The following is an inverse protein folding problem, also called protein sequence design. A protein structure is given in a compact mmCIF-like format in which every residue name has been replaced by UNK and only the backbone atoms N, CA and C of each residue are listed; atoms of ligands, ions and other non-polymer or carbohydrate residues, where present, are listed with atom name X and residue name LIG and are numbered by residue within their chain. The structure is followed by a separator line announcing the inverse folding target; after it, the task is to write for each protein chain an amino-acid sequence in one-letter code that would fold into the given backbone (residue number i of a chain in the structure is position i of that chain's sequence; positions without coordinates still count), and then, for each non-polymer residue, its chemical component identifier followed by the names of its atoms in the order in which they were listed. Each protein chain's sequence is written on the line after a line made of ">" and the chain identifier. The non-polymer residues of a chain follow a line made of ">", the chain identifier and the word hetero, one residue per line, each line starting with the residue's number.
data_IF_404596683272
#
_entry.id   IF_404596683272
#
_cell.length_a   1.000
_cell.length_b   1.000
_cell.length_c   1.000
_cell.angle_alpha   90.00
_cell.angle_beta   90.00
_cell.angle_gamma   90.00
#
_symmetry.space_group_name_H-M   'P 1'
#
loop_
_entity.id
_entity.type
_entity.pdbx_description
1 polymer ?
#
# COMPACT_ATOMS: atom_id res chain seq x y z
N UNK A 1 3.22 -41.56 -1.72
CA UNK A 1 3.91 -40.85 -1.68
C UNK A 1 3.39 -39.33 -1.48
N UNK A 2 3.83 -39.06 0.01
CA UNK A 2 3.66 -37.73 0.67
C UNK A 2 2.83 -36.37 -0.51
N UNK A 3 2.19 -35.87 -0.35
CA UNK A 3 1.64 -34.98 -0.67
C UNK A 3 2.30 -33.63 0.38
N UNK A 4 2.85 -32.73 -0.57
CA UNK A 4 3.52 -31.92 0.38
C UNK A 4 2.39 -30.64 0.21
N UNK A 5 1.55 -30.68 1.58
CA UNK A 5 1.04 -29.34 1.33
C UNK A 5 1.71 -28.19 1.42
N UNK A 6 1.97 -27.64 0.58
CA UNK A 6 2.71 -26.39 0.56
C UNK A 6 1.29 -25.12 1.10
N UNK A 7 1.89 -25.05 2.72
CA UNK A 7 0.93 -23.79 3.45
C UNK A 7 0.76 -22.41 2.52
N UNK A 8 -0.19 -22.18 2.42
CA UNK A 8 -0.64 -20.57 1.50
C UNK A 8 0.56 -19.60 2.37
N UNK A 9 1.87 -19.02 1.48
CA UNK A 9 2.90 -18.34 1.90
C UNK A 9 1.66 -17.09 2.28
N UNK A 10 1.95 -16.34 3.37
CA UNK A 10 1.44 -15.38 3.97
C UNK A 10 2.03 -14.15 2.99
N UNK A 11 0.84 -14.04 2.24
CA UNK A 11 1.06 -12.71 1.45
C UNK A 11 1.38 -11.52 1.91
N UNK A 12 3.04 -11.08 2.02
CA UNK A 12 3.37 -9.74 2.95
C UNK A 12 3.11 -8.61 2.48
N UNK A 13 1.38 -8.27 1.56
CA UNK A 13 1.17 -7.28 0.68
C UNK A 13 0.13 -6.49 1.81
N UNK A 14 -0.04 -5.24 1.28
CA UNK A 14 -1.33 -4.13 1.89
C UNK A 14 -1.80 -4.38 0.35
N UNK A 15 -3.07 -3.84 0.80
CA UNK A 15 -3.84 -3.07 0.04
C UNK A 15 -4.25 -1.69 0.17
N UNK A 16 -4.67 -0.82 -0.21
CA UNK A 16 -5.14 0.54 0.40
C UNK A 16 -5.76 1.50 -0.82
N UNK A 17 -6.47 2.00 -0.32
CA UNK A 17 -7.43 3.25 -1.49
C UNK A 17 -7.04 4.36 -1.29
N UNK A 18 -6.64 5.76 -2.27
CA UNK A 18 -6.46 6.56 -1.70
C UNK A 18 -7.46 7.40 -3.46
N UNK A 19 -7.93 7.85 -2.55
CA UNK A 19 -8.82 9.32 -3.52
C UNK A 19 -7.52 10.13 -4.35
N UNK A 20 -7.81 10.18 -5.41
CA UNK A 20 -7.03 11.81 -6.17
C UNK A 20 -7.28 13.11 -5.89
N UNK A 21 -6.56 13.74 -5.27
CA UNK A 21 -6.98 14.94 -4.54
C UNK A 21 -7.34 15.91 -5.41
N UNK A 22 -7.18 16.01 -7.14
CA UNK A 22 -7.36 16.88 -8.27
C UNK A 22 -8.80 16.03 -8.92
N UNK A 23 -8.57 15.02 -9.21
CA UNK A 23 -9.99 14.27 -10.01
C UNK A 23 -10.95 13.83 -8.99
N UNK A 24 -10.63 13.34 -7.51
CA UNK A 24 -11.53 12.81 -6.61
C UNK A 24 -12.42 11.37 -7.49
N UNK A 25 -11.40 10.57 -8.21
CA UNK A 25 -11.60 9.13 -7.66
C UNK A 25 -10.25 8.38 -7.35
N UNK A 26 -11.05 7.83 -6.68
CA UNK A 26 -10.37 6.13 -6.00
C UNK A 26 -9.54 5.59 -6.63
N UNK A 27 -8.32 5.77 -5.80
CA UNK A 27 -7.46 4.65 -6.88
C UNK A 27 -6.95 3.35 -6.01
N UNK A 28 -7.03 1.91 -6.29
CA UNK A 28 -6.07 0.95 -5.02
C UNK A 28 -5.06 0.93 -5.55
N UNK A 29 -4.17 0.55 -4.43
CA UNK A 29 -2.95 0.30 -4.91
C UNK A 29 -2.36 -1.33 -3.72
N UNK A 30 -1.81 -2.20 -4.83
CA UNK A 30 -1.17 -3.23 -3.55
C UNK A 30 -0.02 -3.14 -3.76
N UNK A 31 0.56 -3.51 -2.36
CA UNK A 31 2.19 -3.34 -2.45
C UNK A 31 3.01 -4.35 -1.39
N UNK A 32 4.21 -4.90 -1.43
CA UNK A 32 4.70 -5.74 -0.51
C UNK A 32 4.69 -4.33 0.31
N UNK A 33 4.82 -5.00 2.05
CA UNK A 33 5.31 -4.16 3.43
C UNK A 33 6.75 -3.43 3.14
N UNK A 34 7.71 -4.23 2.39
CA UNK A 34 8.94 -3.85 2.23
C UNK A 34 9.16 -3.06 1.86
N UNK A 35 8.32 -2.68 0.56
CA UNK A 35 7.76 -1.63 -0.46
C UNK A 35 7.51 -0.09 0.16
N UNK A 36 6.08 -0.39 1.19
CA UNK A 36 5.19 0.71 1.98
C UNK A 36 6.21 0.93 3.13
N UNK A 37 6.89 0.58 3.63
CA UNK A 37 7.84 0.79 4.87
C UNK A 37 8.93 1.67 4.43
N UNK A 38 8.74 2.87 2.88
CA UNK A 38 10.21 3.29 2.27
C UNK A 38 9.68 4.25 1.28
N UNK A 39 9.39 5.44 1.64
CA UNK A 39 9.11 6.37 0.95
C UNK A 39 9.96 6.49 -0.49
N UNK A 40 11.65 6.35 -0.39
CA UNK A 40 12.13 5.89 -1.64
C UNK A 40 11.65 5.40 -2.93
N UNK A 41 11.22 3.44 -2.14
CA UNK A 41 10.84 2.70 -2.89
C UNK A 41 9.29 3.04 -3.66
N UNK A 42 8.58 4.13 -2.50
CA UNK A 42 7.17 4.36 -2.97
C UNK A 42 7.56 5.09 -4.36
N UNK A 43 8.16 6.13 -4.19
CA UNK A 43 8.69 7.35 -5.40
C UNK A 43 9.27 6.27 -6.43
N UNK A 44 10.15 5.60 -6.04
CA UNK A 44 10.55 4.83 -7.81
C UNK A 44 9.33 4.19 -8.47
N UNK A 45 8.13 3.39 -7.86
CA UNK A 45 6.98 3.18 -8.15
C UNK A 45 5.88 4.42 -8.42
N UNK A 46 5.94 5.26 -7.85
CA UNK A 46 5.06 6.65 -8.63
C UNK A 46 5.60 7.07 -9.71
N UNK A 47 6.98 7.26 -9.79
CA UNK A 47 7.70 7.77 -11.15
C UNK A 47 7.07 6.53 -12.16
N UNK A 48 7.49 5.64 -12.31
CA UNK A 48 6.90 4.37 -13.11
C UNK A 48 5.44 4.81 -13.74
N UNK A 49 4.61 4.86 -12.88
CA UNK A 49 3.08 4.96 -12.58
C UNK A 49 3.15 6.03 -13.54
N UNK A 50 3.48 7.27 -13.35
CA UNK A 50 3.48 8.56 -13.64
C UNK A 50 3.52 8.60 -15.44
N UNK A 51 5.21 7.73 -15.78
CA UNK A 51 4.97 7.56 -17.37
C UNK A 51 4.32 6.21 -18.13
N UNK A 52 4.01 5.71 -17.18
CA UNK A 52 2.82 4.79 -17.96
C UNK A 52 2.01 4.99 -18.83
N UNK A 53 1.17 4.17 -20.07
CA UNK A 53 0.23 4.27 -20.52
C UNK A 53 -0.96 3.74 -19.87
N UNK A 54 -2.24 4.61 -20.13
CA UNK A 54 -2.61 5.73 -20.70
C UNK A 54 -2.37 6.82 -19.71
N UNK A 55 -1.76 7.68 -20.08
CA UNK A 55 -1.27 8.96 -19.82
C UNK A 55 -1.96 9.62 -18.63
N UNK A 56 -3.32 9.69 -19.32
CA UNK A 56 -3.97 10.70 -18.09
C UNK A 56 -4.29 9.94 -16.70
N UNK A 57 -4.75 8.12 -17.17
CA UNK A 57 -4.81 7.40 -15.82
C UNK A 57 -3.87 7.06 -15.35
N UNK A 58 -2.79 7.62 -15.60
CA UNK A 58 -1.45 6.97 -15.22
C UNK A 58 -0.97 8.71 -14.17
N UNK A 59 -1.12 9.56 -15.06
CA UNK A 59 -1.07 10.82 -13.84
C UNK A 59 -1.66 11.48 -12.82
N UNK A 60 -3.18 10.71 -12.82
CA UNK A 60 -3.95 10.65 -12.10
C UNK A 60 -3.76 9.88 -10.74
N UNK A 61 -2.85 8.07 -10.92
CA UNK A 61 -3.00 7.54 -10.28
C UNK A 61 -1.73 7.75 -9.37
N UNK A 62 -0.42 7.84 -10.34
CA UNK A 62 0.71 8.78 -9.34
C UNK A 62 0.43 9.92 -8.63
N UNK A 63 -0.66 11.12 -9.05
CA UNK A 63 -0.62 11.72 -8.09
C UNK A 63 -1.55 11.12 -6.78
N UNK A 64 -2.31 10.04 -6.81
CA UNK A 64 -3.02 9.61 -5.49
C UNK A 64 -1.85 8.84 -4.66
N UNK A 65 -1.06 8.30 -5.53
CA UNK A 65 0.41 7.79 -4.65
C UNK A 65 1.41 8.77 -4.14
N UNK A 66 1.38 9.52 -4.73
CA UNK A 66 2.71 10.46 -3.90
C UNK A 66 1.87 11.72 -2.44
N UNK A 67 0.34 11.76 -2.71
CA UNK A 67 -0.55 11.94 -1.24
C UNK A 67 -0.01 11.02 0.13
N UNK A 68 0.17 9.58 -0.53
CA UNK A 68 0.56 8.17 0.68
C UNK A 68 2.00 9.04 0.83
N UNK A 69 2.72 8.88 -0.33
CA UNK A 69 4.11 8.95 0.05
C UNK A 69 4.50 10.40 0.95
N UNK A 70 3.81 11.14 0.61
CA UNK A 70 4.14 12.83 1.74
C UNK A 70 3.68 12.27 3.41
N UNK A 71 2.70 11.15 3.40
CA UNK A 71 2.52 11.23 4.86
C UNK A 71 3.21 9.89 5.66
N UNK A 72 4.06 8.98 4.53
CA UNK A 72 4.87 8.15 4.70
C UNK A 72 6.40 9.01 5.38
N UNK A 73 6.64 10.16 4.57
CA UNK A 73 7.72 10.56 4.72
C UNK A 73 7.87 11.61 6.34
N UNK A 74 6.61 11.93 6.36
CA UNK A 74 6.21 12.57 7.57
C UNK A 74 6.79 11.47 9.03
N UNK A 75 6.08 10.09 8.51
CA UNK A 75 6.21 9.30 9.57
C UNK A 75 7.55 9.08 9.66
N UNK A 76 8.62 8.76 8.47
CA UNK A 76 10.25 8.60 8.20
C UNK A 76 10.87 9.19 9.36
N UNK A 77 10.18 10.65 9.08
CA UNK A 77 11.08 11.59 9.78
C UNK A 77 10.38 12.23 11.02
N UNK A 78 9.43 11.19 11.54
CA UNK A 78 9.17 10.98 12.88
C UNK A 78 8.53 12.30 13.55
N UNK A 79 7.37 13.24 12.66
CA UNK A 79 6.73 13.90 12.64
C UNK A 79 5.29 13.19 13.15
N UNK A 80 4.97 11.79 12.54
CA UNK A 80 3.81 11.10 12.73
C UNK A 80 4.31 10.30 13.80
N UNK A 81 3.57 9.13 14.63
CA UNK A 81 3.49 8.63 15.94
C UNK A 81 2.95 6.79 14.79
N UNK A 82 2.44 7.06 13.96
CA UNK A 82 2.02 6.07 12.95
C UNK A 82 2.18 5.95 11.79
N UNK A 83 2.77 4.54 11.52
CA UNK A 83 2.90 4.33 10.47
C UNK A 83 1.25 4.65 9.05
N UNK A 84 1.07 5.59 8.00
CA UNK A 84 -0.23 5.82 7.36
C UNK A 84 -0.80 4.38 7.09
N UNK A 85 -0.07 3.75 6.49
CA UNK A 85 -0.85 2.44 6.19
C UNK A 85 -0.91 1.52 6.92
N UNK A 86 -0.03 1.04 7.73
CA UNK A 86 -0.20 0.09 8.94
C UNK A 86 -0.44 0.06 10.21
N UNK A 87 -1.02 1.18 10.78
CA UNK A 87 -1.73 1.69 11.79
C UNK A 87 -2.75 0.62 12.22
N UNK A 88 -3.41 0.03 11.04
CA UNK A 88 -4.36 -0.58 11.26
C UNK A 88 -3.98 -2.11 10.86
N UNK A 89 -3.08 -2.75 10.75
CA UNK A 89 -2.87 -4.48 10.61
C UNK A 89 -2.94 -4.85 11.79
N UNK A 90 -2.96 -4.40 12.82
CA UNK A 90 -2.90 -5.32 14.50
C UNK A 90 -4.71 -5.50 14.90
N UNK A 91 -5.32 -4.68 13.88
CA UNK A 91 -6.79 -4.57 14.26
C UNK A 91 -7.78 -5.82 13.35
N UNK A 92 -7.44 -6.21 12.24
CA UNK A 92 -8.21 -6.68 11.00
C UNK A 92 -7.25 -8.28 11.40
N UNK A 93 -6.31 -8.63 11.56
CA UNK A 93 -5.18 -10.09 11.57
C UNK A 93 -5.87 -10.71 12.48
N UNK A 94 -6.63 -10.56 13.83
CA UNK A 94 -6.83 -11.03 14.65
C UNK A 94 -8.43 -11.55 14.99
N UNK A 95 -9.44 -10.18 13.97
CA UNK A 95 -10.85 -10.35 14.04
C UNK A 95 -11.50 -11.71 12.92
N UNK A 96 -10.36 -12.08 12.11
CA UNK A 96 -10.62 -13.39 11.35
C UNK A 96 -10.20 -14.63 12.14
N UNK A 97 -9.42 -14.75 13.13
CA UNK A 97 -9.10 -16.04 13.81
C UNK A 97 -9.90 -16.32 14.44
N UNK A 98 -11.33 -15.34 14.91
CA UNK A 98 -12.32 -16.13 15.87
C UNK A 98 -13.45 -16.20 15.17
N UNK A 99 -13.29 -16.23 14.21
CA UNK A 99 -14.85 -17.07 13.39
C UNK A 99 -14.99 -18.61 12.89
N UNK A 100 -13.86 -19.07 13.41
CA UNK A 100 -13.77 -20.48 13.33
C UNK A 100 -13.88 -21.09 14.65
N UNK A 101 -14.69 -21.13 15.65
CA UNK A 101 -15.13 -22.10 16.13
C UNK A 101 -16.45 -22.96 15.70
#
# INVERSE_FOLDING_TARGET
>A
MSVLITEPEKTNTITFVQECPVTRHDHSFTFNHDVVLSSEKLEGVALRIRYSEPRKLSEERSRALMEVIYKVIAWEKGTEAEHPLLSKVDRDSDAKRRRTV
#
